data_IF_824144856047
#
_entry.id   IF_824144856047
#
_cell.length_a   1.000
_cell.length_b   1.000
_cell.length_c   1.000
_cell.angle_alpha   90.00
_cell.angle_beta   90.00
_cell.angle_gamma   90.00
#
_symmetry.space_group_name_H-M   'P 1'
#
loop_
_entity.id
_entity.type
_entity.pdbx_description
1 polymer ?
#
# COMPACT_ATOMS: atom_id res chain seq x y z
N UNK A 1 -18.94 -30.72 52.24
CA UNK A 1 -17.71 -30.01 51.72
C UNK A 1 -17.48 -29.91 50.31
N UNK A 2 -17.93 -28.96 49.49
CA UNK A 2 -17.94 -28.10 48.39
C UNK A 2 -16.82 -27.36 48.39
N UNK A 3 -15.44 -27.87 48.26
CA UNK A 3 -14.52 -26.83 47.81
C UNK A 3 -14.78 -26.01 46.64
N UNK A 4 -15.03 -24.34 46.57
CA UNK A 4 -14.84 -23.70 45.31
C UNK A 4 -14.00 -23.54 45.54
N UNK A 5 -13.17 -23.91 43.98
CA UNK A 5 -12.39 -23.18 43.44
C UNK A 5 -12.46 -21.86 42.65
N UNK A 6 -11.96 -20.73 43.63
CA UNK A 6 -12.15 -19.35 42.90
C UNK A 6 -11.20 -19.28 41.97
N UNK A 7 -11.29 -19.15 41.08
CA UNK A 7 -10.37 -18.86 40.11
C UNK A 7 -10.07 -17.39 40.16
N UNK A 8 -9.06 -17.01 40.85
CA UNK A 8 -8.37 -16.03 40.50
C UNK A 8 -8.08 -15.68 38.74
N UNK A 9 -8.80 -14.63 38.42
CA UNK A 9 -9.08 -13.76 37.02
C UNK A 9 -7.98 -13.50 37.30
N UNK A 10 -6.78 -13.45 36.35
CA UNK A 10 -5.53 -12.04 36.42
C UNK A 10 -6.28 -11.13 35.83
N UNK A 11 -5.74 -9.93 36.65
CA UNK A 11 -6.67 -8.55 36.48
C UNK A 11 -5.37 -8.44 35.69
N UNK A 12 -5.86 -8.30 34.27
CA UNK A 12 -5.06 -7.63 33.01
C UNK A 12 -5.18 -6.52 32.86
N UNK A 13 -4.03 -6.22 33.18
CA UNK A 13 -3.40 -4.60 32.84
C UNK A 13 -3.84 -3.66 32.01
N UNK A 14 -3.83 -3.96 30.68
CA UNK A 14 -4.74 -3.52 29.41
C UNK A 14 -5.07 -4.65 28.52
N UNK A 15 -6.42 -4.26 27.66
CA UNK A 15 -7.02 -5.11 26.51
C UNK A 15 -6.44 -4.72 25.44
N UNK A 16 -6.75 -5.57 24.93
CA UNK A 16 -7.01 -5.30 23.00
C UNK A 16 -8.12 -4.26 23.06
N UNK A 17 -7.91 -3.34 22.25
CA UNK A 17 -8.80 -1.96 22.41
C UNK A 17 -9.23 -2.35 20.98
N UNK A 18 -9.78 -1.52 20.02
CA UNK A 18 -10.15 -1.55 18.55
C UNK A 18 -9.31 -1.93 17.48
N UNK A 19 -9.47 -2.78 16.42
CA UNK A 19 -8.41 -2.46 15.57
C UNK A 19 -9.22 -2.11 14.31
N UNK A 20 -9.29 -1.29 13.23
CA UNK A 20 -9.57 -0.85 12.34
C UNK A 20 -8.72 -0.63 11.02
N UNK A 21 -9.17 -0.38 10.01
CA UNK A 21 -8.69 0.04 8.71
C UNK A 21 -9.50 1.24 7.83
N UNK A 22 -8.40 2.06 6.92
CA UNK A 22 -8.45 3.40 6.86
C UNK A 22 -9.51 2.85 5.25
N UNK A 23 -9.72 1.87 5.15
CA UNK A 23 -10.51 1.32 3.99
C UNK A 23 -10.78 -0.19 4.35
N UNK A 24 -12.46 -0.63 4.55
CA UNK A 24 -12.44 -2.47 4.02
C UNK A 24 -12.56 -2.96 2.61
N UNK A 25 -12.52 -2.30 2.03
CA UNK A 25 -12.04 -2.36 0.63
C UNK A 25 -11.29 -1.45 -0.68
N UNK A 26 -10.27 -2.08 -1.04
CA UNK A 26 -9.19 -1.75 -1.45
C UNK A 26 -9.23 -2.57 -2.88
N UNK A 27 -8.67 -1.91 -3.44
CA UNK A 27 -7.49 -2.85 -4.87
C UNK A 27 -6.30 -3.29 -4.39
N UNK A 28 -5.88 -4.28 -4.93
CA UNK A 28 -4.68 -5.00 -5.33
C UNK A 28 -3.51 -4.00 -5.40
N UNK A 29 -2.63 -3.89 -4.15
CA UNK A 29 -1.18 -2.81 -4.44
C UNK A 29 -1.74 -1.11 -3.75
N UNK A 30 -2.94 -1.35 -3.60
CA UNK A 30 -3.54 -0.39 -2.60
C UNK A 30 -3.60 -0.02 -1.30
N UNK A 31 -2.45 1.04 -0.68
CA UNK A 31 -2.51 1.12 0.75
C UNK A 31 -3.30 1.41 1.53
N UNK A 32 -3.53 0.66 2.28
CA UNK A 32 -4.39 0.67 3.49
C UNK A 32 -3.36 0.55 4.78
N UNK A 33 -4.04 2.14 5.76
CA UNK A 33 -3.71 1.85 7.06
C UNK A 33 -4.40 1.66 7.78
N UNK A 34 -3.95 0.40 8.48
CA UNK A 34 -4.05 -0.33 9.81
C UNK A 34 -4.31 0.23 11.44
N UNK A 35 -4.75 0.58 12.33
CA UNK A 35 -4.91 1.28 13.12
C UNK A 35 -5.11 0.81 14.61
N UNK A 36 -4.04 -0.24 15.56
CA UNK A 36 -4.34 -0.83 16.56
C UNK A 36 -4.72 -0.47 17.88
N UNK A 37 -5.43 -0.55 18.67
CA UNK A 37 -5.27 0.35 19.74
C UNK A 37 -5.55 -0.79 21.16
N UNK A 38 -5.19 -0.14 22.10
CA UNK A 38 -4.79 -1.06 23.57
C UNK A 38 -5.43 -0.26 24.16
N UNK A 39 -6.48 -0.91 24.93
CA UNK A 39 -6.75 0.18 26.03
C UNK A 39 -6.36 -0.03 27.47
N UNK A 40 -5.77 0.69 28.21
CA UNK A 40 -4.71 0.86 29.06
C UNK A 40 -6.39 1.12 30.13
N UNK A 41 -5.96 -0.06 31.19
CA UNK A 41 -6.86 -0.36 32.55
C UNK A 41 -6.25 0.21 33.57
N UNK A 42 -5.02 -0.06 34.14
CA UNK A 42 -4.10 0.05 35.08
C UNK A 42 -2.91 0.30 34.97
N UNK A 43 -2.26 -0.45 34.01
CA UNK A 43 -0.58 0.13 33.75
C UNK A 43 -0.56 -0.01 31.81
N UNK A 44 0.73 0.76 31.69
CA UNK A 44 1.12 0.82 29.95
C UNK A 44 2.19 -0.48 29.87
N UNK A 45 1.84 -1.49 29.71
CA UNK A 45 2.78 -2.89 29.81
C UNK A 45 2.37 -4.19 29.03
N UNK A 46 2.33 -4.54 27.92
CA UNK A 46 2.00 -5.54 27.50
C UNK A 46 2.39 -5.46 25.92
N UNK A 47 2.42 -7.08 25.28
CA UNK A 47 2.79 -7.32 24.31
C UNK A 47 1.73 -7.77 23.15
N UNK A 48 1.42 -7.06 22.01
CA UNK A 48 0.39 -7.89 21.35
C UNK A 48 1.19 -7.86 19.63
N UNK A 49 0.17 -8.83 18.87
CA UNK A 49 0.48 -9.07 17.20
C UNK A 49 -0.79 -8.93 16.57
N UNK A 50 0.21 -7.65 15.22
CA UNK A 50 -1.30 -7.62 14.33
C UNK A 50 -1.00 -8.58 13.32
N UNK A 51 -1.94 -9.32 13.38
CA UNK A 51 -1.57 -10.44 12.04
C UNK A 51 -3.07 -9.79 10.74
N UNK A 52 -1.90 -10.08 9.49
CA UNK A 52 -2.50 -9.34 8.16
C UNK A 52 -3.14 -10.35 7.73
N UNK A 53 -3.54 -11.11 7.89
CA UNK A 53 -4.46 -12.30 6.80
C UNK A 53 -3.93 -12.99 5.59
N UNK A 54 -2.73 -12.71 5.62
CA UNK A 54 -1.90 -12.97 4.17
C UNK A 54 -0.89 -13.86 4.90
N UNK A 55 -0.87 -14.49 6.03
CA UNK A 55 0.25 -15.17 6.74
C UNK A 55 1.53 -14.28 7.13
N UNK A 56 1.33 -13.21 6.96
CA UNK A 56 2.07 -12.57 7.95
C UNK A 56 2.14 -11.21 9.05
N UNK A 57 2.76 -11.06 9.91
CA UNK A 57 2.17 -10.01 10.99
C UNK A 57 3.32 -9.25 11.64
N UNK A 58 2.48 -8.61 12.25
CA UNK A 58 3.63 -7.69 13.04
C UNK A 58 3.49 -7.48 14.73
N UNK A 59 4.53 -8.27 14.98
CA UNK A 59 4.59 -8.12 17.10
C UNK A 59 5.14 -6.96 17.13
N UNK A 60 4.69 -6.43 18.15
CA UNK A 60 4.70 -5.02 18.71
C UNK A 60 4.18 -5.09 20.53
N UNK A 61 4.87 -3.88 21.20
CA UNK A 61 4.95 -3.91 22.59
C UNK A 61 3.59 -2.58 23.12
N UNK A 62 3.03 -2.31 23.79
CA UNK A 62 2.08 -0.93 24.01
C UNK A 62 2.83 -0.47 25.44
N UNK A 63 3.77 0.12 25.85
CA UNK A 63 4.51 0.97 26.91
C UNK A 63 4.99 2.74 26.82
N UNK A 64 5.39 2.93 27.54
CA UNK A 64 5.51 4.08 27.88
C UNK A 64 6.33 5.09 26.90
N UNK A 65 7.39 3.84 26.05
CA UNK A 65 8.00 4.45 24.89
C UNK A 65 7.51 4.10 23.71
N UNK A 66 6.44 3.18 23.40
CA UNK A 66 5.91 2.81 22.39
C UNK A 66 4.23 2.44 22.59
N UNK A 67 3.76 4.03 22.71
CA UNK A 67 2.26 3.98 22.79
C UNK A 67 1.62 4.28 22.08
N UNK A 68 0.64 3.17 22.00
CA UNK A 68 -0.48 3.70 21.15
C UNK A 68 -1.70 4.54 21.02
N UNK A 69 -1.91 4.44 19.81
CA UNK A 69 -2.45 3.24 18.82
C UNK A 69 -0.71 3.46 17.90
N UNK A 70 -0.62 1.77 17.29
CA UNK A 70 0.02 1.28 16.31
C UNK A 70 -0.60 1.62 15.49
N UNK A 71 0.40 2.82 13.87
CA UNK A 71 -0.58 2.52 13.00
C UNK A 71 0.64 1.99 12.01
N UNK A 72 0.12 1.28 10.75
CA UNK A 72 0.84 0.60 9.66
C UNK A 72 0.08 0.92 8.46
N UNK A 73 1.12 0.93 7.43
CA UNK A 73 0.63 0.90 6.24
C UNK A 73 1.25 -0.60 5.53
N UNK A 74 0.05 -0.88 5.09
CA UNK A 74 -0.29 -2.36 3.97
C UNK A 74 -0.75 -2.21 2.75
N UNK A 75 -0.24 -2.91 2.14
CA UNK A 75 -0.71 -3.04 0.41
C UNK A 75 -0.61 -4.17 0.29
N UNK A 76 -1.84 -5.23 -0.22
CA UNK A 76 -1.85 -6.87 -0.75
C UNK A 76 -1.83 -6.93 -2.01
N UNK A 77 -0.90 -8.27 -2.47
CA UNK A 77 -0.02 -8.47 -3.69
C UNK A 77 -1.62 -9.02 -4.27
N UNK A 78 -2.39 -10.29 -3.49
CA UNK A 78 -3.69 -10.79 -4.92
C UNK A 78 -4.67 -10.19 -3.63
N UNK A 79 -5.71 -10.25 -5.01
CA UNK A 79 -7.42 -10.27 -4.38
C UNK A 79 -7.59 -11.51 -3.45
N UNK A 80 -8.36 -10.84 -2.96
CA UNK A 80 -9.56 -12.16 -1.88
C UNK A 80 -9.49 -10.66 -0.18
N UNK A 81 -10.39 -11.91 0.60
CA UNK A 81 -10.61 -11.68 1.59
C UNK A 81 -9.66 -11.38 2.95
N UNK A 82 -8.68 -10.52 3.48
CA UNK A 82 -7.77 -10.96 4.85
C UNK A 82 -8.72 -10.58 5.68
N UNK A 83 -8.17 -11.60 6.75
CA UNK A 83 -8.80 -11.60 8.33
C UNK A 83 -7.42 -10.93 9.08
N UNK A 84 -7.82 -9.25 9.31
CA UNK A 84 -6.53 -8.40 9.70
C UNK A 84 -7.21 -9.05 11.19
N UNK A 85 -5.96 -9.47 11.99
CA UNK A 85 -6.66 -9.77 13.44
C UNK A 85 -5.33 -8.84 14.78
N UNK A 86 -5.85 -8.46 15.58
CA UNK A 86 -5.25 -8.00 16.75
C UNK A 86 -4.94 -8.79 17.84
N UNK A 87 -4.12 -9.64 18.36
CA UNK A 87 -4.46 -10.26 19.77
C UNK A 87 -3.18 -10.57 20.03
N UNK A 88 -3.46 -10.77 21.49
CA UNK A 88 -2.36 -10.90 22.92
C UNK A 88 -1.40 -11.85 22.15
N UNK A 89 0.16 -11.54 22.76
CA UNK A 89 1.00 -12.47 22.69
C UNK A 89 2.44 -11.85 23.41
N UNK A 90 2.95 -12.76 24.12
CA UNK A 90 3.87 -12.15 24.81
C UNK A 90 4.94 -11.60 23.57
N UNK A 91 5.74 -10.84 23.94
CA UNK A 91 6.62 -10.23 22.78
C UNK A 91 7.87 -9.10 23.70
N UNK A 92 8.92 -10.22 23.47
CA UNK A 92 10.12 -9.67 24.41
C UNK A 92 10.27 -10.05 25.67
N UNK A 93 9.70 -9.30 27.21
CA UNK A 93 9.70 -9.48 28.09
C UNK A 93 8.06 -8.99 28.61
N UNK A 94 7.35 -8.28 27.40
CA UNK A 94 5.96 -7.86 27.97
C UNK A 94 4.84 -9.16 27.86
N UNK A 95 4.45 -9.13 28.81
CA UNK A 95 2.99 -10.00 28.69
C UNK A 95 2.31 -9.78 27.87
N UNK A 96 1.07 -10.82 27.19
CA UNK A 96 -0.04 -10.52 26.29
C UNK A 96 -0.87 -9.66 26.47
N UNK A 97 -1.08 -8.95 25.81
CA UNK A 97 -2.10 -7.96 25.77
C UNK A 97 -3.65 -8.49 26.35
N UNK A 98 -4.56 -8.38 27.06
CA UNK A 98 -5.78 -9.14 27.63
C UNK A 98 -6.69 -9.29 27.00
N UNK A 99 -7.88 -9.54 27.17
CA UNK A 99 -9.06 -9.91 26.28
C UNK A 99 -9.36 -10.60 25.30
N UNK A 100 -10.58 -10.60 24.52
CA UNK A 100 -10.72 -11.25 23.45
C UNK A 100 -9.54 -10.75 22.41
N UNK A 101 -9.70 -11.56 21.13
CA UNK A 101 -8.85 -11.56 19.60
C UNK A 101 -10.11 -10.53 19.23
N UNK A 102 -9.59 -9.46 18.17
CA UNK A 102 -10.14 -8.39 17.49
C UNK A 102 -9.93 -8.52 16.09
N UNK A 103 -10.60 -7.99 15.13
CA UNK A 103 -10.91 -8.49 13.74
C UNK A 103 -10.77 -7.06 13.14
N UNK A 104 -10.44 -7.26 12.02
CA UNK A 104 -11.32 -6.57 10.77
C UNK A 104 -10.78 -7.01 9.54
N UNK A 105 -12.62 -6.88 8.60
CA UNK A 105 -12.10 -7.85 7.70
C UNK A 105 -11.90 -6.82 6.44
N UNK A 106 -10.78 -6.74 5.28
CA UNK A 106 -10.19 -6.10 4.35
C UNK A 106 -10.46 -7.60 2.67
N UNK A 107 -11.63 -6.45 1.87
CA UNK A 107 -11.91 -7.00 0.76
C UNK A 107 -10.82 -6.61 -0.03
N UNK A 108 -10.11 -7.10 -0.53
CA UNK A 108 -9.19 -6.67 -1.67
C UNK A 108 -9.85 -7.35 -3.51
N UNK A 109 -10.36 -6.31 -3.84
CA UNK A 109 -10.71 -6.58 -4.81
C UNK A 109 -9.91 -7.00 -5.75
N UNK A 110 -10.18 -7.32 -7.12
CA UNK A 110 -8.72 -7.84 -8.23
C UNK A 110 -8.43 -6.59 -8.99
N UNK A 111 -6.99 -6.64 -9.21
CA UNK A 111 -6.72 -5.50 -10.11
C UNK A 111 -7.16 -4.32 -9.89
N UNK A 112 -6.71 -3.26 -8.63
CA UNK A 112 -5.67 -1.94 -9.57
C UNK A 112 -4.83 -2.72 -10.51
N UNK A 113 -5.37 -2.65 -11.74
CA UNK A 113 -4.13 -2.73 -12.44
C UNK A 113 -3.18 -1.98 -12.48
N UNK A 114 -1.89 -2.05 -12.26
CA UNK A 114 -0.65 -1.81 -11.99
C UNK A 114 -0.53 -0.99 -13.39
N UNK A 115 -0.74 -0.20 -14.26
CA UNK A 115 -1.24 0.41 -15.55
C UNK A 115 -0.50 -0.36 -16.12
N UNK A 116 -1.06 -1.30 -17.16
CA UNK A 116 0.18 -1.65 -17.77
C UNK A 116 0.60 -0.86 -18.72
N UNK A 117 1.81 -0.70 -18.94
CA UNK A 117 2.24 0.91 -19.22
C UNK A 117 1.60 1.04 -20.01
N UNK A 118 -0.01 2.00 -19.91
CA UNK A 118 -0.65 2.23 -20.73
C UNK A 118 -0.10 1.74 -22.20
N UNK A 119 -0.90 0.68 -22.68
CA UNK A 119 -0.38 0.25 -24.26
C UNK A 119 -0.98 1.43 -25.18
N UNK A 120 0.59 1.85 -25.83
CA UNK A 120 0.55 3.50 -25.64
C UNK A 120 -0.77 3.37 -26.96
N UNK A 121 -1.92 4.06 -26.62
CA UNK A 121 -2.98 4.45 -27.60
C UNK A 121 -1.84 5.68 -28.26
N UNK A 122 -1.98 5.66 -29.88
CA UNK A 122 -0.86 6.39 -30.26
C UNK A 122 -1.33 7.88 -30.00
N UNK A 123 -2.85 8.27 -29.09
CA UNK A 123 -2.82 9.64 -28.52
C UNK A 123 -1.97 9.79 -27.16
N UNK A 124 -1.48 9.04 -26.57
CA UNK A 124 -1.01 8.92 -25.52
C UNK A 124 0.51 9.31 -25.43
N UNK A 125 1.03 8.98 -26.63
CA UNK A 125 2.80 8.69 -26.68
C UNK A 125 3.30 10.10 -26.50
N UNK A 126 2.45 10.92 -27.72
CA UNK A 126 2.15 12.38 -28.47
C UNK A 126 1.17 13.17 -27.67
N UNK A 127 1.91 14.53 -27.37
CA UNK A 127 0.91 15.63 -26.68
C UNK A 127 -0.42 15.79 -27.50
N UNK A 128 -0.87 16.39 -26.97
CA UNK A 128 -2.22 17.05 -27.81
C UNK A 128 -2.14 18.02 -29.00
N UNK A 129 -2.35 17.42 -30.25
CA UNK A 129 -1.97 18.06 -31.47
C UNK A 129 -0.46 17.72 -32.23
N UNK A 130 0.01 16.63 -31.76
CA UNK A 130 1.19 15.92 -32.13
C UNK A 130 0.60 14.29 -32.50
N UNK A 131 1.36 13.88 -33.48
CA UNK A 131 0.80 12.63 -34.09
C UNK A 131 1.80 11.96 -34.23
N UNK A 132 2.07 10.39 -33.88
CA UNK A 132 3.14 9.62 -34.33
C UNK A 132 3.94 9.94 -35.51
N UNK A 133 5.29 9.97 -35.35
CA UNK A 133 5.77 9.78 -36.93
C UNK A 133 5.98 8.31 -37.09
N UNK A 134 5.48 7.73 -37.57
CA UNK A 134 5.77 6.31 -37.80
C UNK A 134 5.75 5.30 -36.91
N UNK A 135 5.96 3.89 -36.72
CA UNK A 135 5.38 2.93 -35.88
C UNK A 135 6.42 2.99 -34.54
N UNK A 136 6.14 3.29 -33.44
CA UNK A 136 6.81 3.14 -32.36
C UNK A 136 7.30 1.84 -31.39
N UNK A 137 8.63 1.87 -31.68
CA UNK A 137 9.57 0.65 -31.35
C UNK A 137 8.74 -0.13 -29.83
N UNK A 138 7.94 -1.37 -29.71
CA UNK A 138 7.48 -1.24 -28.35
C UNK A 138 8.89 -2.54 -27.68
N UNK A 139 9.59 -2.81 -28.22
CA UNK A 139 11.29 -3.15 -27.67
C UNK A 139 11.65 -2.13 -27.33
N UNK A 140 12.09 -1.52 -27.36
CA UNK A 140 12.85 -0.61 -26.73
C UNK A 140 12.36 1.05 -26.40
N UNK A 141 11.31 1.03 -26.73
CA UNK A 141 10.59 1.93 -26.04
C UNK A 141 10.69 3.44 -27.12
N UNK A 142 11.19 3.68 -28.07
CA UNK A 142 11.66 4.10 -29.10
C UNK A 142 10.25 4.92 -29.57
N UNK A 143 10.39 6.35 -30.02
CA UNK A 143 9.22 6.40 -30.46
C UNK A 143 9.67 7.87 -31.22
N UNK A 144 8.78 9.00 -32.37
CA UNK A 144 9.01 10.38 -32.56
C UNK A 144 7.05 10.70 -32.66
N UNK A 145 7.37 11.74 -32.74
CA UNK A 145 6.37 13.02 -32.50
C UNK A 145 6.10 13.53 -33.72
N UNK A 146 5.69 14.37 -34.58
CA UNK A 146 5.61 14.88 -35.31
C UNK A 146 4.25 15.87 -35.76
N UNK A 147 4.20 16.94 -35.70
CA UNK A 147 3.06 17.93 -35.73
C UNK A 147 3.74 19.34 -36.99
N UNK A 148 2.28 19.67 -37.18
CA UNK A 148 3.00 21.15 -38.81
C UNK A 148 4.28 22.13 -38.23
N UNK A 149 5.00 22.01 -39.02
CA UNK A 149 6.05 22.79 -39.11
C UNK A 149 5.74 24.25 -38.37
N UNK A 150 6.51 24.92 -37.37
CA UNK A 150 5.89 25.74 -36.68
C UNK A 150 5.04 25.87 -35.49
N UNK A 151 4.72 24.51 -34.57
CA UNK A 151 4.24 24.32 -33.76
C UNK A 151 4.87 24.05 -32.81
N UNK A 152 4.61 25.04 -31.88
CA UNK A 152 5.45 24.92 -30.38
C UNK A 152 5.53 23.09 -30.12
N UNK A 153 7.17 23.36 -29.35
CA UNK A 153 7.38 21.44 -28.59
C UNK A 153 6.09 21.88 -27.05
N UNK A 154 6.09 20.88 -26.72
CA UNK A 154 5.14 20.65 -25.45
C UNK A 154 6.18 20.70 -24.52
N UNK A 155 5.55 21.68 -23.28
CA UNK A 155 6.36 22.19 -22.12
C UNK A 155 6.75 21.28 -21.47
N UNK A 156 6.08 20.27 -21.00
CA UNK A 156 6.19 18.58 -20.99
C UNK A 156 6.94 17.84 -21.33
N UNK A 157 8.31 17.52 -21.18
CA UNK A 157 8.85 16.60 -22.29
C UNK A 157 8.74 15.14 -21.68
N UNK A 158 8.14 14.47 -22.85
CA UNK A 158 8.19 12.94 -22.33
C UNK A 158 9.48 12.16 -21.73
N UNK A 159 8.99 11.23 -20.51
CA UNK A 159 10.27 11.01 -20.28
C UNK A 159 10.17 9.87 -20.73
N UNK A 160 11.57 9.59 -21.15
CA UNK A 160 12.66 8.56 -21.93
C UNK A 160 12.75 7.45 -21.12
N UNK A 161 12.11 6.19 -21.45
CA UNK A 161 12.41 4.16 -21.12
C UNK A 161 14.18 4.54 -20.79
N UNK A 162 14.65 3.36 -20.27
CA UNK A 162 15.98 3.37 -20.11
C UNK A 162 17.00 4.65 -20.84
N UNK A 163 18.21 3.89 -21.72
CA UNK A 163 19.18 5.03 -22.00
C UNK A 163 18.68 5.68 -23.44
N UNK A 164 17.51 6.23 -23.48
CA UNK A 164 16.89 6.65 -24.75
C UNK A 164 17.10 8.31 -24.30
N UNK A 165 17.74 9.06 -24.76
CA UNK A 165 17.77 10.32 -24.91
C UNK A 165 16.07 11.25 -25.52
N UNK A 166 16.25 12.42 -24.75
CA UNK A 166 14.72 12.86 -25.05
C UNK A 166 15.66 13.28 -26.77
N UNK A 167 14.55 14.15 -27.60
CA UNK A 167 14.94 14.64 -28.60
C UNK A 167 13.99 15.97 -29.48
N UNK A 168 14.39 16.83 -29.97
CA UNK A 168 13.65 17.95 -30.83
C UNK A 168 14.65 18.40 -32.07
N UNK A 169 13.62 18.36 -33.12
CA UNK A 169 13.99 18.62 -34.06
C UNK A 169 13.14 19.85 -34.41
N UNK A 170 13.30 21.28 -34.08
CA UNK A 170 12.08 22.33 -34.92
C UNK A 170 12.15 22.19 -36.56
N UNK A 171 13.20 21.83 -37.00
CA UNK A 171 13.18 21.69 -38.81
C UNK A 171 12.05 21.37 -39.33
N UNK A 172 11.59 19.69 -38.60
CA UNK A 172 10.82 18.36 -39.11
C UNK A 172 9.76 18.61 -38.10
N UNK A 173 9.55 19.68 -37.51
CA UNK A 173 8.54 19.83 -36.22
C UNK A 173 8.15 18.44 -35.74
N UNK A 174 9.40 17.59 -34.88
CA UNK A 174 9.39 16.28 -34.49
C UNK A 174 10.38 16.99 -32.66
N UNK A 175 9.24 15.40 -32.08
CA UNK A 175 9.97 15.25 -31.00
C UNK A 175 9.87 13.67 -30.48
N UNK A 176 10.78 13.23 -29.53
CA UNK A 176 10.56 12.11 -28.92
C UNK A 176 11.65 11.38 -28.14
N UNK A 177 11.52 10.76 -28.06
CA UNK A 177 12.67 9.46 -27.58
C UNK A 177 13.17 8.59 -28.49
N UNK A 178 15.20 8.81 -28.61
CA UNK A 178 15.62 7.92 -29.59
C UNK A 178 17.04 7.65 -28.58
N UNK A 179 17.63 6.12 -28.93
CA UNK A 179 19.27 5.81 -28.58
C UNK A 179 19.95 7.50 -28.81
#
# INVERSE_FOLDING_TARGET
MAAGLAFAGAAQAQVLGTITASSTNVKVGEPVTITANIDVINANYCGFVVGFGDGTGKDAVSDVSNPVPLVLTRAYDKPGTYHVTLGGRNVQNHPNCGGAERAVDIVVTGVAKAAAPAATKPAAVCATGWKLSGKPNTKTGAFACAAKTGTAFPAAKPVCKGDLGYFENAKKGQYGCKP
#
